data_IF_048712986014
#
_entry.id   IF_048712986014
#
_cell.length_a   1.000
_cell.length_b   1.000
_cell.length_c   1.000
_cell.angle_alpha   90.00
_cell.angle_beta   90.00
_cell.angle_gamma   90.00
#
_symmetry.space_group_name_H-M   'P 1'
#
loop_
_entity.id
_entity.type
_entity.pdbx_description
1 polymer ?
#
# COMPACT_ATOMS: atom_id res chain seq x y z
N UNK A 1 5.51 -14.48 29.62
CA UNK A 1 6.89 -14.22 30.31
C UNK A 1 5.67 -12.36 30.44
N UNK A 2 6.45 -12.13 31.92
CA UNK A 2 5.44 -11.40 32.43
C UNK A 2 5.87 -9.68 32.18
N UNK A 3 4.94 -8.81 31.91
CA UNK A 3 4.91 -7.40 31.28
C UNK A 3 6.49 -6.40 31.76
N UNK A 4 6.85 -6.52 33.09
CA UNK A 4 7.81 -6.50 33.86
C UNK A 4 8.87 -7.14 33.30
N UNK A 5 9.11 -7.81 32.77
CA UNK A 5 10.43 -8.77 31.53
C UNK A 5 10.41 -7.73 30.37
N UNK A 6 9.36 -7.71 29.67
CA UNK A 6 9.32 -6.84 28.36
C UNK A 6 9.88 -5.24 28.26
N UNK A 7 9.34 -4.46 29.65
CA UNK A 7 9.49 -3.09 29.83
C UNK A 7 10.99 -3.28 30.13
N UNK A 8 11.78 -4.42 31.14
CA UNK A 8 13.00 -4.24 31.07
C UNK A 8 13.63 -4.92 29.93
N UNK A 9 13.20 -5.61 28.69
CA UNK A 9 13.95 -5.70 27.18
C UNK A 9 13.87 -4.34 27.15
N UNK A 10 12.60 -3.75 26.64
CA UNK A 10 12.46 -2.60 25.84
C UNK A 10 13.87 -1.37 26.60
N UNK A 11 13.89 -1.42 28.06
CA UNK A 11 15.23 -0.54 28.71
C UNK A 11 16.50 -1.19 28.39
N UNK A 12 16.91 -2.51 27.91
CA UNK A 12 17.89 -2.91 27.51
C UNK A 12 18.16 -2.94 26.39
N UNK A 13 17.54 -2.03 25.49
CA UNK A 13 17.66 -1.99 24.28
C UNK A 13 18.30 -0.80 24.38
N UNK A 14 18.36 -0.02 25.59
CA UNK A 14 18.89 1.67 25.17
C UNK A 14 18.16 2.62 24.70
N UNK A 15 16.48 1.95 24.65
CA UNK A 15 16.03 3.21 23.97
C UNK A 15 16.08 4.83 24.36
N UNK A 16 16.43 4.84 25.48
CA UNK A 16 16.09 6.33 26.16
C UNK A 16 17.73 6.89 25.65
N UNK A 17 18.48 6.23 24.88
CA UNK A 17 20.13 6.97 24.46
C UNK A 17 20.09 6.85 22.60
N UNK A 18 18.96 6.64 22.33
CA UNK A 18 18.89 6.98 20.44
C UNK A 18 18.64 8.46 20.33
N UNK A 19 19.59 8.61 19.79
CA UNK A 19 19.62 10.69 19.68
C UNK A 19 18.52 10.36 18.11
N UNK A 20 17.35 11.02 18.54
CA UNK A 20 17.01 11.50 17.64
C UNK A 20 17.24 11.36 15.75
N UNK A 21 17.17 10.84 14.88
CA UNK A 21 18.06 10.93 13.59
C UNK A 21 19.21 9.69 13.01
N UNK A 22 19.51 9.16 13.90
CA UNK A 22 21.07 8.21 14.11
C UNK A 22 20.32 7.12 13.38
N UNK A 23 19.62 6.45 14.04
CA UNK A 23 18.82 5.03 13.71
C UNK A 23 17.49 4.46 13.22
N UNK A 24 16.78 5.74 13.11
CA UNK A 24 15.57 5.72 12.46
C UNK A 24 15.95 4.35 10.76
N UNK A 25 16.93 4.65 10.13
CA UNK A 25 16.72 3.68 9.17
C UNK A 25 17.39 2.02 9.49
N UNK A 26 17.63 1.94 10.47
CA UNK A 26 18.06 0.56 10.84
C UNK A 26 16.69 0.31 11.17
N UNK A 27 16.38 0.78 12.59
CA UNK A 27 14.20 0.08 12.97
C UNK A 27 13.15 0.46 12.02
N UNK A 28 13.56 1.60 11.41
CA UNK A 28 12.59 1.79 9.97
C UNK A 28 12.81 0.79 8.97
N UNK A 29 13.67 -0.09 8.59
CA UNK A 29 13.52 -1.11 7.77
C UNK A 29 13.23 -2.56 8.18
N UNK A 30 13.57 -3.16 9.81
CA UNK A 30 13.38 -4.05 10.44
C UNK A 30 11.64 -3.68 10.80
N UNK A 31 11.37 -2.61 10.86
CA UNK A 31 9.99 -2.54 10.85
C UNK A 31 8.68 -2.77 9.88
N UNK A 32 9.32 -2.14 8.69
CA UNK A 32 8.67 -2.42 7.13
C UNK A 32 8.97 -3.26 6.49
N UNK A 33 10.26 -3.38 6.53
CA UNK A 33 10.88 -4.23 5.23
C UNK A 33 11.23 -5.88 5.52
N UNK A 34 10.95 -6.19 6.91
CA UNK A 34 11.11 -7.50 7.25
C UNK A 34 9.91 -8.53 6.32
N UNK A 35 9.86 -9.25 5.20
CA UNK A 35 9.05 -10.07 4.81
C UNK A 35 8.87 -11.31 5.99
N UNK A 36 9.99 -11.61 6.87
CA UNK A 36 9.95 -12.50 8.02
C UNK A 36 9.56 -11.88 9.69
N UNK A 37 8.41 -12.27 9.56
CA UNK A 37 7.71 -12.00 10.93
C UNK A 37 8.77 -13.51 11.48
N UNK A 38 9.29 -13.76 12.48
CA UNK A 38 9.87 -14.67 13.18
C UNK A 38 9.10 -15.92 13.37
N UNK A 39 9.83 -16.75 12.31
CA UNK A 39 8.89 -18.16 12.28
C UNK A 39 8.88 -19.06 13.85
N UNK A 40 7.42 -19.74 14.00
CA UNK A 40 7.45 -20.09 15.72
C UNK A 40 8.35 -21.10 15.88
N UNK A 41 9.29 -21.62 15.22
CA UNK A 41 10.26 -22.38 15.52
C UNK A 41 11.67 -21.77 16.31
N UNK A 42 11.83 -20.42 16.01
CA UNK A 42 13.03 -19.80 16.65
C UNK A 42 12.40 -18.77 18.34
N UNK A 43 11.22 -19.87 18.44
CA UNK A 43 10.85 -18.78 19.51
C UNK A 43 10.98 -19.86 20.80
N UNK A 44 12.29 -21.20 20.37
CA UNK A 44 12.14 -22.36 21.65
C UNK A 44 13.54 -22.24 21.68
N UNK A 45 14.61 -21.60 21.27
CA UNK A 45 15.87 -21.78 21.47
C UNK A 45 15.78 -20.40 22.78
N UNK A 46 16.52 -20.89 23.77
CA UNK A 46 16.61 -19.60 25.21
C UNK A 46 17.32 -19.10 24.39
N UNK A 47 17.30 -17.78 24.08
CA UNK A 47 17.74 -16.73 23.68
C UNK A 47 18.16 -15.47 25.17
N UNK A 48 19.09 -16.15 25.92
CA UNK A 48 19.85 -15.28 27.27
C UNK A 48 20.28 -13.87 26.43
N UNK A 49 19.66 -12.64 27.19
CA UNK A 49 20.17 -11.63 26.28
C UNK A 49 21.36 -10.85 26.07
N UNK A 50 23.02 -11.64 26.31
CA UNK A 50 23.90 -11.59 26.19
C UNK A 50 23.61 -12.14 24.28
N UNK A 51 23.17 -13.14 23.88
CA UNK A 51 23.27 -13.72 22.77
C UNK A 51 22.61 -12.50 21.29
N UNK A 52 21.54 -11.94 22.13
CA UNK A 52 21.18 -10.89 20.77
C UNK A 52 22.30 -9.73 21.01
N UNK A 53 22.78 -9.10 22.02
CA UNK A 53 23.62 -8.11 21.76
C UNK A 53 24.90 -8.51 21.15
N UNK A 54 25.34 -9.85 21.12
CA UNK A 54 26.58 -10.35 20.42
C UNK A 54 26.12 -10.79 19.17
N UNK A 55 25.41 -10.98 18.29
CA UNK A 55 24.28 -11.33 17.17
C UNK A 55 24.43 -10.30 16.62
N UNK A 56 23.77 -9.02 16.93
CA UNK A 56 24.07 -7.99 16.65
C UNK A 56 25.39 -7.13 15.96
N UNK A 57 26.33 -7.34 16.69
CA UNK A 57 27.53 -6.90 17.00
C UNK A 57 28.16 -7.58 15.80
N UNK A 58 27.54 -9.06 15.48
CA UNK A 58 28.52 -9.78 14.57
C UNK A 58 28.15 -9.45 12.91
N UNK A 59 26.65 -9.34 13.22
CA UNK A 59 26.06 -8.65 12.06
C UNK A 59 26.23 -7.45 11.25
N UNK A 60 26.50 -6.71 12.15
CA UNK A 60 26.16 -5.12 11.71
C UNK A 60 27.82 -4.08 12.07
N UNK A 61 28.83 -4.97 12.27
CA UNK A 61 30.64 -4.95 12.57
C UNK A 61 30.26 -3.60 13.51
N UNK A 62 31.55 -3.63 14.40
CA UNK A 62 31.90 -2.72 15.62
C UNK A 62 32.86 -1.66 14.63
N UNK A 63 31.62 -0.38 14.86
CA UNK A 63 32.05 0.78 14.30
C UNK A 63 32.39 1.65 15.37
N UNK A 64 33.49 1.86 15.43
CA UNK A 64 34.45 3.12 16.25
C UNK A 64 33.33 4.64 16.50
N UNK A 65 32.76 4.92 17.83
CA UNK A 65 32.18 6.08 18.32
C UNK A 65 33.16 6.44 18.60
N UNK A 66 33.22 8.15 18.09
CA UNK A 66 33.93 9.12 18.09
C UNK A 66 32.93 10.00 19.54
N UNK A 67 34.53 10.16 20.30
CA UNK A 67 34.53 10.67 21.96
C UNK A 67 33.86 12.08 22.14
N UNK A 68 33.29 12.43 21.31
CA UNK A 68 32.85 14.17 21.15
C UNK A 68 31.33 14.54 20.70
N UNK A 69 30.71 14.39 21.93
CA UNK A 69 29.18 15.12 21.63
C UNK A 69 28.50 15.73 23.13
N UNK A 70 28.96 16.44 23.74
CA UNK A 70 28.52 17.14 24.51
C UNK A 70 28.40 18.52 24.03
N UNK A 71 26.93 18.59 23.49
CA UNK A 71 26.08 20.11 23.05
C UNK A 71 24.75 19.22 22.10
N UNK A 72 23.73 18.76 22.69
CA UNK A 72 22.34 18.78 22.69
C UNK A 72 21.67 19.67 22.06
N UNK A 73 22.11 21.18 21.68
CA UNK A 73 20.83 22.26 20.82
C UNK A 73 21.40 22.51 19.81
N UNK A 74 22.14 21.51 18.77
CA UNK A 74 22.42 21.53 17.29
C UNK A 74 22.04 20.43 16.36
N UNK A 75 20.76 19.48 16.68
CA UNK A 75 20.70 18.63 15.99
C UNK A 75 19.30 18.59 15.25
N UNK A 76 18.61 19.86 15.13
CA UNK A 76 17.83 19.87 13.89
C UNK A 76 18.60 19.24 12.68
N UNK A 77 17.99 18.00 11.59
CA UNK A 77 18.52 17.76 10.35
C UNK A 77 18.68 18.70 9.55
N UNK A 78 19.59 18.96 8.97
CA UNK A 78 20.15 20.13 8.12
C UNK A 78 19.15 20.14 6.55
N UNK A 79 17.86 19.89 7.23
CA UNK A 79 16.95 19.48 6.12
C UNK A 79 16.82 20.77 5.04
N UNK A 80 17.58 20.43 3.71
CA UNK A 80 17.32 21.56 2.49
C UNK A 80 16.26 22.16 2.38
N UNK A 81 16.14 23.61 2.06
CA UNK A 81 14.52 23.46 1.58
C UNK A 81 13.78 22.97 1.34
N UNK A 82 12.54 22.67 1.46
CA UNK A 82 11.32 22.20 0.52
C UNK A 82 11.04 23.35 -0.71
N UNK A 83 11.57 22.24 -1.85
CA UNK A 83 10.99 22.65 -3.50
C UNK A 83 9.16 23.01 -2.76
N UNK A 84 9.03 24.75 -3.50
CA UNK A 84 7.40 24.45 -3.80
C UNK A 84 6.90 23.27 -4.49
N UNK A 85 5.82 22.79 -3.31
CA UNK A 85 5.25 21.53 -3.76
C UNK A 85 4.03 22.49 -4.36
N UNK A 86 3.50 22.90 -5.53
CA UNK A 86 2.55 23.16 -6.40
C UNK A 86 1.23 22.01 -5.65
N UNK A 87 0.23 21.68 -6.04
CA UNK A 87 -1.10 20.95 -5.64
C UNK A 87 -0.77 19.61 -5.11
N UNK A 88 0.41 19.13 -5.64
CA UNK A 88 0.81 17.88 -5.63
C UNK A 88 1.30 17.11 -4.75
N UNK A 89 1.30 16.23 -3.78
CA UNK A 89 2.21 15.49 -2.11
C UNK A 89 2.70 14.52 -3.19
N UNK A 90 2.67 13.75 -4.26
CA UNK A 90 3.44 13.21 -4.94
C UNK A 90 3.57 13.45 -6.66
N UNK A 91 4.92 14.09 -7.11
CA UNK A 91 5.50 14.27 -8.65
C UNK A 91 6.72 13.50 -9.04
N UNK A 92 6.09 12.69 -9.28
CA UNK A 92 7.48 12.14 -9.12
C UNK A 92 7.29 11.38 -11.34
N UNK A 93 8.45 11.70 -12.11
CA UNK A 93 8.53 10.86 -13.24
C UNK A 93 9.61 10.19 -13.87
N UNK A 94 8.81 9.17 -14.81
CA UNK A 94 9.96 8.01 -15.32
C UNK A 94 10.35 7.14 -13.84
N UNK A 95 9.63 6.67 -13.29
CA UNK A 95 10.41 5.66 -11.49
C UNK A 95 10.70 4.91 -12.30
N UNK A 96 11.30 4.00 -11.92
CA UNK A 96 12.55 2.79 -12.55
C UNK A 96 12.57 1.96 -11.67
N UNK A 97 12.80 0.82 -11.39
CA UNK A 97 13.23 0.18 -10.82
C UNK A 97 14.23 -1.19 -11.65
N UNK A 98 15.46 -2.16 -11.57
CA UNK A 98 15.46 -3.20 -11.71
C UNK A 98 16.00 -4.27 -10.32
N UNK A 99 15.58 -5.79 -10.48
CA UNK A 99 16.53 -6.27 -9.41
C UNK A 99 17.32 -7.35 -10.69
N UNK A 100 18.39 -6.97 -10.62
CA UNK A 100 19.23 -7.89 -12.16
C UNK A 100 19.04 -7.58 -13.21
N UNK A 101 18.27 -8.43 -13.99
CA UNK A 101 18.24 -7.96 -15.59
C UNK A 101 16.84 -7.90 -15.60
N UNK A 102 15.87 -7.91 -14.36
CA UNK A 102 14.50 -7.67 -14.53
C UNK A 102 13.97 -6.70 -13.93
N UNK A 103 13.75 -5.48 -14.83
CA UNK A 103 12.69 -4.38 -14.67
C UNK A 103 10.94 -4.47 -14.02
N UNK A 104 11.34 -3.85 -12.65
CA UNK A 104 9.74 -3.89 -11.90
C UNK A 104 8.48 -3.17 -12.23
N UNK A 105 9.73 -2.18 -12.26
CA UNK A 105 8.51 -0.67 -12.54
C UNK A 105 9.59 -0.13 -13.34
N UNK A 106 8.96 0.50 -14.83
CA UNK A 106 9.72 0.90 -16.25
C UNK A 106 9.16 2.03 -16.35
N UNK A 107 10.04 3.33 -16.06
CA UNK A 107 9.30 4.52 -16.54
C UNK A 107 8.09 5.13 -15.87
N UNK A 108 7.75 5.07 -14.44
CA UNK A 108 6.39 5.33 -14.02
C UNK A 108 6.38 6.55 -13.89
N UNK A 109 5.23 6.88 -14.09
CA UNK A 109 4.58 8.87 -13.86
C UNK A 109 3.72 8.53 -12.52
N UNK A 110 3.90 9.03 -11.63
CA UNK A 110 3.36 9.37 -10.36
C UNK A 110 2.62 10.70 -9.80
N UNK A 111 1.48 10.75 -10.41
CA UNK A 111 0.96 12.75 -9.57
C UNK A 111 -0.29 11.98 -8.27
N UNK A 112 0.04 12.50 -7.15
CA UNK A 112 -1.32 13.16 -6.25
C UNK A 112 -1.23 13.57 -5.45
N UNK A 113 -2.39 14.55 -5.58
CA UNK A 113 -3.22 15.53 -5.42
C UNK A 113 -3.00 15.56 -4.04
N UNK A 114 -3.01 16.68 -2.72
CA UNK A 114 -2.53 16.91 -1.66
C UNK A 114 -4.18 16.82 -1.32
N UNK A 115 -4.32 16.06 0.31
CA UNK A 115 -5.44 15.54 0.85
C UNK A 115 -6.46 14.98 -0.03
N UNK A 116 -6.21 13.94 -0.85
CA UNK A 116 -7.04 13.05 -1.78
C UNK A 116 -6.41 12.00 -1.39
N UNK A 117 -7.48 10.85 -1.75
CA UNK A 117 -6.94 9.62 -1.44
C UNK A 117 -7.11 9.04 -3.15
N UNK A 118 -6.01 8.34 -3.44
CA UNK A 118 -5.76 7.80 -4.57
C UNK A 118 -5.27 6.41 -4.83
N UNK A 119 -5.95 5.96 -5.65
CA UNK A 119 -5.56 4.33 -5.84
C UNK A 119 -4.79 3.91 -6.79
N UNK A 120 -4.06 3.08 -6.37
CA UNK A 120 -3.16 1.98 -6.91
C UNK A 120 -3.26 1.07 -7.24
N UNK A 121 -4.24 0.45 -8.54
CA UNK A 121 -4.66 -0.41 -9.20
C UNK A 121 -3.70 -1.49 -9.63
N UNK A 122 -4.08 -2.61 -9.79
CA UNK A 122 -3.68 -3.55 -10.67
C UNK A 122 -3.22 -5.01 -9.98
N UNK A 123 -2.82 -6.18 -10.74
CA UNK A 123 -2.80 -7.22 -10.65
C UNK A 123 -1.75 -7.11 -9.67
N UNK A 124 -1.57 -8.38 -8.95
CA UNK A 124 -0.63 -8.87 -8.22
C UNK A 124 0.99 -9.11 -8.74
N UNK A 125 2.43 -8.41 -8.46
CA UNK A 125 3.17 -8.77 -9.02
C UNK A 125 3.56 -7.23 -9.98
N UNK A 126 2.65 -6.21 -10.51
CA UNK A 126 2.62 -5.29 -11.10
C UNK A 126 3.30 -4.20 -11.05
N UNK A 127 4.27 -4.45 -9.86
CA UNK A 127 5.02 -3.28 -9.38
C UNK A 127 4.36 -2.22 -8.06
N UNK A 128 3.71 -2.45 -7.44
CA UNK A 128 2.35 -1.53 -6.77
C UNK A 128 3.59 -1.39 -5.55
N UNK A 129 3.68 -2.53 -4.82
CA UNK A 129 4.73 -2.19 -3.32
C UNK A 129 6.29 -2.29 -3.75
N UNK A 130 6.22 -2.38 -4.70
CA UNK A 130 7.83 -2.02 -5.21
C UNK A 130 8.15 -0.05 -5.15
N UNK A 131 6.79 0.15 -5.99
CA UNK A 131 6.77 1.83 -6.34
C UNK A 131 6.38 2.40 -5.14
N UNK A 132 5.43 1.82 -4.10
CA UNK A 132 5.76 2.48 -2.66
C UNK A 132 6.73 2.76 -1.67
N UNK A 133 7.23 1.52 -1.92
CA UNK A 133 8.94 1.19 -1.17
C UNK A 133 9.53 2.42 -1.65
N UNK A 134 9.78 2.60 -2.75
CA UNK A 134 10.88 3.82 -3.37
C UNK A 134 10.03 5.38 -2.99
N UNK A 135 8.95 5.74 -3.39
CA UNK A 135 8.02 6.68 -2.75
C UNK A 135 8.12 7.11 -1.25
N UNK A 136 7.82 6.24 -0.16
CA UNK A 136 8.33 6.18 1.15
C UNK A 136 9.62 6.56 1.38
N UNK A 137 10.93 6.36 0.21
CA UNK A 137 12.62 6.54 0.74
C UNK A 137 12.57 5.29 1.29
N UNK A 138 12.28 4.00 1.48
CA UNK A 138 12.47 2.67 1.67
C UNK A 138 13.44 1.64 0.99
N UNK A 139 13.20 2.15 -0.44
CA UNK A 139 13.78 1.42 -1.55
C UNK A 139 14.47 2.63 -2.73
N UNK A 140 15.82 2.57 -2.88
CA UNK A 140 16.56 3.79 -4.06
C UNK A 140 16.28 3.41 -5.47
N UNK A 141 15.42 3.98 -5.91
CA UNK A 141 15.33 4.34 -6.97
C UNK A 141 16.42 3.78 -8.51
N UNK A 142 16.04 3.26 -9.13
CA UNK A 142 17.74 2.95 -10.60
C UNK A 142 16.96 4.47 -11.38
N UNK A 143 15.78 4.39 -11.47
CA UNK A 143 15.85 5.88 -12.25
C UNK A 143 14.87 6.98 -12.16
N UNK A 144 14.46 8.10 -12.66
CA UNK A 144 13.30 9.07 -12.36
C UNK A 144 13.96 10.12 -11.76
N UNK A 145 12.87 11.31 -11.39
CA UNK A 145 12.99 12.40 -11.44
C UNK A 145 11.66 12.86 -10.75
N UNK A 146 11.87 13.61 -9.55
CA UNK A 146 10.41 14.39 -9.03
C UNK A 146 10.19 14.61 -7.33
N UNK A 147 9.82 14.90 -7.02
CA UNK A 147 9.31 15.00 -5.40
C UNK A 147 8.29 14.16 -4.59
N UNK A 148 8.22 13.70 -3.36
CA UNK A 148 7.49 14.01 -2.42
C UNK A 148 7.38 14.37 -0.82
N UNK A 149 6.12 14.94 -0.90
CA UNK A 149 6.03 16.13 -0.24
C UNK A 149 6.86 17.12 -0.64
N UNK A 150 7.17 17.48 -1.68
CA UNK A 150 8.10 18.53 -1.93
C UNK A 150 9.96 18.20 -1.32
N UNK A 151 10.22 17.19 -1.47
CA UNK A 151 11.09 16.83 -0.99
C UNK A 151 11.69 15.59 -1.97
N UNK A 152 12.89 15.77 -2.66
CA UNK A 152 13.13 15.12 -3.54
C UNK A 152 13.71 13.53 -3.19
N UNK A 153 13.08 12.94 -4.22
CA UNK A 153 12.44 11.16 -3.80
C UNK A 153 14.22 10.61 -3.61
N UNK A 154 15.04 11.03 -4.35
CA UNK A 154 16.18 10.36 -4.44
C UNK A 154 17.36 10.56 -3.52
N UNK A 155 17.29 11.74 -2.95
CA UNK A 155 18.17 12.51 -2.09
C UNK A 155 17.91 12.60 -0.80
N UNK A 156 16.46 12.93 -0.49
CA UNK A 156 16.48 13.30 0.68
C UNK A 156 15.04 12.35 1.35
N UNK A 157 15.15 11.35 0.84
CA UNK A 157 14.14 9.94 1.64
C UNK A 157 13.77 10.26 3.18
N UNK A 158 15.17 10.47 3.87
CA UNK A 158 15.00 10.53 5.34
C UNK A 158 13.96 11.75 5.62
N UNK A 159 13.62 12.67 4.99
CA UNK A 159 12.67 14.02 5.08
C UNK A 159 11.27 13.00 5.03
N UNK A 160 11.51 12.45 3.55
CA UNK A 160 9.97 11.80 3.22
C UNK A 160 9.84 10.91 4.11
N UNK A 161 10.16 9.86 4.86
CA UNK A 161 9.59 9.00 5.91
C UNK A 161 9.64 9.59 6.93
N UNK A 162 10.20 10.78 7.74
CA UNK A 162 9.71 11.54 8.76
C UNK A 162 8.21 11.89 8.64
N UNK A 163 7.86 12.00 7.31
CA UNK A 163 6.49 13.08 6.74
C UNK A 163 5.08 11.64 6.89
N UNK A 164 5.68 10.37 6.46
CA UNK A 164 5.21 9.55 5.73
C UNK A 164 4.88 8.18 6.86
N UNK A 165 3.70 8.08 6.69
CA UNK A 165 2.84 6.87 7.27
C UNK A 165 2.95 5.87 6.14
N UNK A 166 2.89 4.55 6.37
CA UNK A 166 3.63 3.66 5.84
C UNK A 166 2.83 2.15 6.56
N UNK A 167 1.72 1.50 5.73
CA UNK A 167 1.07 0.30 6.21
C UNK A 167 1.77 -0.41 5.19
N UNK A 168 2.19 -1.61 5.81
CA UNK A 168 2.62 -2.63 4.43
C UNK A 168 1.83 -3.94 5.02
N UNK A 169 1.78 -4.32 3.99
CA UNK A 169 0.61 -5.99 3.66
C UNK A 169 0.95 -6.92 4.67
N UNK A 170 1.59 -6.73 5.30
CA UNK A 170 2.06 -7.71 6.42
C UNK A 170 2.55 -6.78 7.90
N UNK A 171 1.83 -6.62 8.86
CA UNK A 171 2.19 -5.69 9.84
C UNK A 171 3.14 -6.23 10.56
N UNK A 172 3.60 -4.87 11.23
CA UNK A 172 5.08 -4.61 11.85
C UNK A 172 4.51 -4.81 12.86
N UNK A 173 3.75 -4.95 13.62
CA UNK A 173 3.35 -4.85 15.32
C UNK A 173 4.04 -6.08 16.05
N UNK A 174 4.48 -5.75 17.54
CA UNK A 174 4.83 -6.71 18.41
C UNK A 174 3.41 -7.01 19.25
N UNK A 175 3.06 -8.36 18.63
CA UNK A 175 2.32 -9.17 19.09
C UNK A 175 2.20 -9.24 20.90
N UNK A 176 2.90 -9.49 21.59
CA UNK A 176 3.33 -9.37 22.81
C UNK A 176 3.55 -7.80 23.62
N UNK A 177 2.74 -7.44 22.65
CA UNK A 177 3.12 -5.56 23.49
C UNK A 177 1.32 -5.59 23.84
N UNK A 178 1.16 -4.60 24.30
CA UNK A 178 -0.81 -4.32 24.22
C UNK A 178 -0.56 -2.97 23.23
N UNK A 179 -1.96 -2.47 22.90
CA UNK A 179 -2.26 -1.69 21.88
C UNK A 179 -1.43 -0.03 22.00
N UNK A 180 -1.67 -0.08 23.68
CA UNK A 180 -0.84 1.14 24.10
C UNK A 180 0.90 0.84 24.04
N UNK A 181 1.03 0.15 23.82
CA UNK A 181 2.78 -0.19 24.09
C UNK A 181 2.68 -0.09 22.94
N UNK A 182 2.68 -0.69 21.58
CA UNK A 182 3.10 -0.77 20.47
C UNK A 182 3.00 0.54 19.94
N UNK A 183 2.03 1.73 19.80
CA UNK A 183 1.97 3.33 19.89
C UNK A 183 2.71 4.18 20.20
N UNK A 184 3.33 3.94 21.79
CA UNK A 184 4.37 4.35 22.24
C UNK A 184 5.71 4.01 22.26
N UNK A 185 5.75 2.62 21.42
CA UNK A 185 6.98 2.15 20.80
C UNK A 185 7.21 3.36 19.57
N UNK A 186 6.26 3.38 18.62
CA UNK A 186 6.59 4.47 17.43
C UNK A 186 6.30 5.61 17.54
N UNK A 187 6.04 6.23 18.78
CA UNK A 187 5.84 7.77 18.75
C UNK A 187 7.12 7.97 19.52
N UNK A 188 8.09 7.23 20.10
CA UNK A 188 9.25 7.64 20.90
C UNK A 188 10.46 6.79 19.77
N UNK A 189 10.13 5.95 18.67
CA UNK A 189 10.76 5.98 17.26
C UNK A 189 10.69 7.08 16.32
N UNK A 190 10.06 7.94 16.08
CA UNK A 190 9.72 9.17 15.24
C UNK A 190 10.27 10.41 16.49
N UNK A 191 10.22 10.20 17.75
CA UNK A 191 10.80 11.44 18.56
C UNK A 191 9.85 12.37 18.95
N UNK A 192 8.44 11.76 18.77
CA UNK A 192 6.91 12.34 18.94
C UNK A 192 7.49 13.45 20.27
N UNK A 193 7.18 14.40 19.97
CA UNK A 193 6.70 15.44 21.13
C UNK A 193 5.42 14.97 22.08
N UNK A 194 5.52 15.90 23.36
CA UNK A 194 4.31 14.99 23.91
C UNK A 194 4.10 13.38 23.68
N UNK A 195 4.42 12.24 23.76
CA UNK A 195 4.40 11.60 23.23
C UNK A 195 2.80 10.61 23.72
N UNK A 196 2.52 10.94 24.92
CA UNK A 196 1.50 10.48 25.75
C UNK A 196 -0.12 10.96 25.07
N UNK A 197 0.11 12.26 24.89
CA UNK A 197 -0.98 13.17 23.97
C UNK A 197 -1.17 12.65 22.68
N UNK A 198 -0.20 12.34 22.24
CA UNK A 198 -0.23 12.11 20.68
C UNK A 198 -0.91 10.84 20.62
N UNK A 199 -0.49 9.68 21.67
CA UNK A 199 -0.72 7.97 21.93
C UNK A 199 -2.48 8.15 22.07
N UNK A 200 -2.87 9.08 23.28
CA UNK A 200 -4.20 9.16 23.87
C UNK A 200 -4.77 9.59 22.47
N UNK A 201 -4.43 10.61 21.78
CA UNK A 201 -5.39 11.33 20.69
C UNK A 201 -5.53 10.44 19.74
N UNK A 202 -4.57 9.22 19.30
CA UNK A 202 -5.10 8.09 18.31
C UNK A 202 -5.52 7.43 18.74
N UNK A 203 -5.47 6.62 20.23
CA UNK A 203 -6.34 5.55 20.49
C UNK A 203 -8.09 6.29 20.51
N UNK A 204 -8.38 7.49 20.95
CA UNK A 204 -9.36 7.81 20.74
C UNK A 204 -9.99 8.08 19.21
N UNK A 205 -9.35 9.01 18.46
CA UNK A 205 -9.58 8.78 16.93
C UNK A 205 -9.84 7.27 16.40
N UNK A 206 -9.40 6.23 16.72
CA UNK A 206 -9.63 4.98 16.24
C UNK A 206 -10.41 4.13 17.13
N UNK A 207 -10.86 4.12 17.81
CA UNK A 207 -11.48 3.68 18.75
C UNK A 207 -10.70 2.59 19.49
N UNK A 208 -9.55 2.94 19.57
CA UNK A 208 -8.92 1.95 20.28
C UNK A 208 -8.79 1.77 21.65
N UNK A 209 -9.18 3.33 22.09
CA UNK A 209 -9.23 3.40 23.50
C UNK A 209 -9.65 2.02 24.51
N UNK A 210 -10.96 1.70 24.06
CA UNK A 210 -11.19 0.36 25.37
C UNK A 210 -10.32 -0.71 25.30
N UNK A 211 -9.84 -0.77 24.30
CA UNK A 211 -8.67 -1.72 23.91
C UNK A 211 -6.90 -1.38 23.72
N UNK A 212 -6.84 -0.75 24.35
CA UNK A 212 -5.46 -0.35 24.43
C UNK A 212 -4.83 -1.39 25.38
N UNK A 213 -5.24 -2.07 26.24
CA UNK A 213 -4.70 -2.70 27.33
C UNK A 213 -4.22 -4.31 27.06
N UNK A 214 -4.97 -4.53 25.69
CA UNK A 214 -5.24 -5.79 24.87
C UNK A 214 -3.83 -6.25 24.32
N UNK A 215 -3.38 -7.23 24.47
CA UNK A 215 -2.04 -7.54 23.61
C UNK A 215 -2.64 -7.85 22.30
N UNK A 216 -1.79 -6.93 20.63
CA UNK A 216 -1.94 -6.67 19.60
C UNK A 216 -1.98 -8.05 18.82
N UNK A 217 -1.27 -9.57 20.06
CA UNK A 217 -1.70 -10.65 18.89
C UNK A 217 -2.57 -11.22 19.04
N UNK A 218 -3.70 -10.87 20.09
CA UNK A 218 -5.05 -11.03 20.56
C UNK A 218 -6.40 -10.29 19.57
N UNK A 219 -6.07 -9.40 19.19
CA UNK A 219 -7.09 -8.50 18.14
C UNK A 219 -7.29 -9.43 16.96
N UNK A 220 -8.76 -9.21 16.61
CA UNK A 220 -9.32 -9.62 15.43
C UNK A 220 -8.68 -8.99 14.38
N UNK A 221 -9.03 -9.16 13.29
CA UNK A 221 -8.48 -8.66 11.95
C UNK A 221 -8.14 -7.42 11.94
N UNK A 222 -9.97 -7.33 11.66
CA UNK A 222 -10.29 -5.51 11.65
C UNK A 222 -9.43 -4.66 12.60
N UNK A 223 -9.31 -4.93 14.53
CA UNK A 223 -9.26 -4.63 14.80
C UNK A 223 -7.08 -4.53 14.50
N UNK A 224 -6.74 -5.50 14.25
CA UNK A 224 -5.36 -5.12 13.99
C UNK A 224 -5.31 -4.31 13.08
N UNK A 225 -6.02 -4.10 11.81
CA UNK A 225 -5.80 -3.19 10.84
C UNK A 225 -5.99 -1.86 11.72
N UNK A 226 -6.60 -1.50 12.27
CA UNK A 226 -7.18 0.17 12.93
C UNK A 226 -5.61 0.24 14.22
N UNK A 227 -5.19 -0.74 14.20
CA UNK A 227 -3.76 -0.64 15.18
C UNK A 227 -2.52 -0.24 13.88
N UNK A 228 -2.53 -0.58 13.36
CA UNK A 228 -1.45 -0.44 12.00
C UNK A 228 -1.63 0.64 11.52
N UNK A 229 -3.18 1.23 11.61
CA UNK A 229 -3.07 2.68 11.31
C UNK A 229 -2.98 3.34 11.70
N UNK A 230 -3.27 3.21 13.18
CA UNK A 230 -2.73 4.09 14.52
C UNK A 230 -1.26 4.45 14.42
N UNK A 231 -0.30 3.29 14.45
CA UNK A 231 1.00 3.12 14.43
C UNK A 231 1.22 3.87 13.03
N UNK A 232 0.91 4.39 11.98
CA UNK A 232 1.12 5.05 11.03
C UNK A 232 0.82 6.34 11.09
N UNK A 233 -0.15 6.81 11.97
CA UNK A 233 -0.12 8.16 12.34
C UNK A 233 -0.17 9.28 13.51
N UNK A 234 0.44 8.12 14.42
CA UNK A 234 0.78 9.05 15.75
C UNK A 234 2.39 9.86 15.48
N UNK A 235 2.48 9.89 14.82
CA UNK A 235 3.65 10.49 14.50
C UNK A 235 2.98 11.96 13.68
N UNK A 236 2.20 12.18 13.40
CA UNK A 236 1.49 13.38 12.27
C UNK A 236 2.25 12.67 11.07
N UNK A 237 1.77 12.30 10.07
CA UNK A 237 2.19 12.02 8.82
C UNK A 237 1.45 13.14 7.81
N UNK A 238 1.98 13.38 6.50
CA UNK A 238 1.43 14.45 5.84
C UNK A 238 0.60 13.82 4.07
N UNK A 239 1.46 12.34 4.40
CA UNK A 239 1.45 11.21 3.85
C UNK A 239 1.27 9.73 4.08
N UNK A 240 -0.27 9.04 3.84
CA UNK A 240 -0.41 7.98 4.06
C UNK A 240 0.43 6.88 3.05
N UNK A 241 0.63 5.94 2.76
CA UNK A 241 1.19 4.75 1.72
C UNK A 241 0.55 3.39 2.19
N UNK A 242 -0.22 3.31 1.55
CA UNK A 242 -1.13 1.75 2.35
C UNK A 242 -1.04 1.11 1.29
N UNK A 243 -0.21 -0.38 1.55
CA UNK A 243 -0.23 -1.50 0.78
C UNK A 243 -1.11 -2.70 1.12
N UNK A 244 -1.98 -2.58 0.39
CA UNK A 244 -3.19 -3.84 0.03
C UNK A 244 -3.59 -3.75 1.42
N UNK A 245 -4.27 -2.79 2.46
CA UNK A 245 -4.43 -2.21 3.69
C UNK A 245 -5.65 -2.99 4.31
N UNK A 246 -6.36 -3.78 3.88
CA UNK A 246 -7.64 -4.58 3.90
C UNK A 246 -7.99 -5.52 3.62
N UNK A 247 -6.54 -6.21 3.21
CA UNK A 247 -6.43 -8.06 2.27
C UNK A 247 -6.76 -8.77 3.94
N UNK A 248 -7.93 -9.62 3.35
CA UNK A 248 -8.06 -10.85 4.16
C UNK A 248 -9.29 -10.08 5.92
N UNK A 249 -9.74 -8.92 5.35
CA UNK A 249 -10.96 -8.58 6.27
C UNK A 249 -11.72 -8.58 6.38
N UNK A 250 -12.78 -8.67 6.81
CA UNK A 250 -14.48 -8.73 6.43
C UNK A 250 -15.17 -7.58 5.90
N UNK A 251 -15.76 -7.44 5.36
CA UNK A 251 -16.16 -6.16 4.32
C UNK A 251 -16.71 -4.95 5.05
N UNK A 252 -17.50 -5.62 6.59
CA UNK A 252 -17.97 -4.79 7.44
C UNK A 252 -16.70 -3.76 7.93
N UNK A 253 -15.35 -4.17 8.42
CA UNK A 253 -14.54 -3.49 9.16
C UNK A 253 -14.27 -2.99 7.93
N UNK A 254 -13.65 -3.66 6.63
CA UNK A 254 -12.87 -2.81 5.12
C UNK A 254 -14.00 -1.21 5.30
N UNK A 255 -15.31 -1.61 5.35
CA UNK A 255 -16.29 -0.23 5.04
C UNK A 255 -16.30 0.56 6.13
N UNK A 256 -15.71 -0.05 7.48
CA UNK A 256 -15.03 0.76 8.30
C UNK A 256 -13.91 1.80 8.35
N UNK A 257 -12.49 0.70 7.79
CA UNK A 257 -11.73 1.45 7.35
C UNK A 257 -11.05 2.10 6.20
N UNK A 258 -12.23 2.11 5.27
CA UNK A 258 -11.97 3.12 4.40
C UNK A 258 -12.76 4.52 4.73
N UNK A 259 -14.10 4.41 5.58
CA UNK A 259 -14.51 5.71 6.44
C UNK A 259 -13.41 6.69 6.78
N UNK A 260 -12.85 5.84 7.42
CA UNK A 260 -11.62 6.45 8.34
C UNK A 260 -10.97 7.00 7.62
N UNK A 261 -10.55 6.53 6.52
CA UNK A 261 -9.50 6.73 4.97
C UNK A 261 -9.96 8.42 4.78
N UNK A 262 -11.11 8.48 4.63
CA UNK A 262 -11.94 9.34 4.12
C UNK A 262 -11.61 10.76 4.97
N UNK A 263 -12.20 10.38 6.46
CA UNK A 263 -11.62 11.19 7.07
C UNK A 263 -10.47 11.81 7.29
N UNK A 264 -9.52 11.03 7.41
CA UNK A 264 -7.90 11.21 7.10
C UNK A 264 -7.76 12.53 6.04
N UNK A 265 -8.23 12.15 4.72
CA UNK A 265 -8.52 13.18 4.02
C UNK A 265 -9.14 13.91 3.75
N UNK A 266 -9.83 14.29 4.17
CA UNK A 266 -10.75 15.46 5.01
C UNK A 266 -10.25 16.52 5.83
N UNK A 267 -9.05 15.60 6.76
CA UNK A 267 -8.43 16.55 6.98
C UNK A 267 -6.93 17.00 6.72
N UNK A 268 -6.92 16.89 5.29
CA UNK A 268 -5.69 17.09 4.77
C UNK A 268 -4.88 16.23 4.13
N UNK A 269 -4.58 15.12 4.79
CA UNK A 269 -3.87 13.99 5.06
C UNK A 269 -3.81 13.11 3.86
N UNK A 270 -2.53 13.28 2.52
CA UNK A 270 -3.01 12.79 1.01
C UNK A 270 -2.81 10.92 1.46
N UNK A 271 -3.40 10.31 0.34
CA UNK A 271 -3.28 8.82 0.71
C UNK A 271 -3.17 8.52 -0.47
N UNK A 272 -2.39 7.13 -0.24
CA UNK A 272 -2.07 6.15 -1.94
C UNK A 272 -2.80 5.05 -1.36
N UNK A 273 -3.57 4.65 -1.65
CA UNK A 273 -3.75 2.80 -1.18
C UNK A 273 -3.55 2.27 -2.34
N UNK A 274 -2.44 0.71 -2.60
CA UNK A 274 -2.32 -0.07 -3.29
C UNK A 274 -3.84 -1.13 -2.75
N UNK A 275 -4.55 -1.51 -4.29
CA UNK A 275 -5.18 -2.50 -3.92
C UNK A 275 -5.24 -3.29 -5.47
N UNK A 276 -5.76 -4.40 -4.98
CA UNK A 276 -6.42 -5.04 -6.66
C UNK A 276 -8.12 -5.56 -6.41
N UNK A 277 -8.70 -4.65 -5.51
CA UNK A 277 -10.06 -4.55 -5.38
C UNK A 277 -10.60 -3.60 -6.02
N UNK A 278 -11.73 -3.93 -7.14
CA UNK A 278 -12.76 -2.95 -7.53
C UNK A 278 -13.42 -1.78 -6.76
N UNK A 279 -13.81 -2.80 -5.58
CA UNK A 279 -14.93 -1.98 -4.97
C UNK A 279 -14.36 -1.22 -3.65
N UNK A 280 -12.61 -1.23 -3.61
CA UNK A 280 -12.13 -0.70 -3.15
C UNK A 280 -11.67 0.74 -3.76
N UNK A 281 -11.03 0.30 -5.40
CA UNK A 281 -10.86 1.45 -6.64
C UNK A 281 -12.02 3.10 -6.66
N UNK A 282 -13.12 2.02 -6.81
CA UNK A 282 -14.19 3.12 -6.63
C UNK A 282 -14.47 3.79 -5.78
N UNK A 283 -13.86 3.77 -4.11
CA UNK A 283 -14.11 4.79 -3.04
C UNK A 283 -12.80 5.51 -3.20
N UNK A 284 -12.13 5.89 -4.42
CA UNK A 284 -10.72 6.29 -4.55
C UNK A 284 -11.01 7.98 -5.34
N UNK A 285 -10.98 9.16 -5.03
CA UNK A 285 -10.33 10.20 -5.93
C UNK A 285 -10.27 10.20 -7.29
N UNK A 286 -9.16 9.40 -7.21
CA UNK A 286 -8.12 9.19 -8.31
C UNK A 286 -7.93 8.21 -8.69
N UNK A 287 -7.66 7.16 -9.81
CA UNK A 287 -7.05 6.08 -9.76
C UNK A 287 -5.82 6.33 -11.09
N UNK A 288 -4.83 5.07 -10.35
CA UNK A 288 -3.69 4.60 -11.40
C UNK A 288 -3.37 3.41 -11.16
N UNK A 289 -3.61 2.56 -12.76
CA UNK A 289 -3.48 1.45 -13.44
C UNK A 289 -2.55 0.93 -13.90
N UNK A 290 -1.54 0.14 -12.65
CA UNK A 290 -0.63 -0.11 -13.11
C UNK A 290 -0.62 -1.74 -13.62
N UNK A 291 -0.02 -2.01 -14.37
CA UNK A 291 0.72 -3.73 -14.97
C UNK A 291 1.58 -3.78 -15.55
N UNK A 292 2.27 -5.10 -15.48
CA UNK A 292 3.48 -5.06 -16.13
C UNK A 292 4.57 -3.94 -16.01
N UNK A 293 4.91 -3.58 -14.84
CA UNK A 293 5.63 -2.34 -14.83
C UNK A 293 5.51 -1.20 -15.07
N UNK A 294 4.41 -0.72 -15.93
CA UNK A 294 4.00 0.23 -16.68
C UNK A 294 2.85 0.77 -16.14
N UNK A 295 2.52 2.50 -15.96
CA UNK A 295 1.07 2.77 -15.78
C UNK A 295 -0.25 2.95 -17.53
N UNK A 296 -0.67 1.95 -17.09
CA UNK A 296 -1.76 1.57 -18.33
C UNK A 296 -2.93 2.76 -18.10
N UNK A 297 -4.01 3.57 -17.10
CA UNK A 297 -4.43 4.11 -17.24
C UNK A 297 -4.41 5.61 -15.90
N UNK A 298 -5.15 6.46 -16.11
CA UNK A 298 -4.64 7.26 -15.06
C UNK A 298 -5.96 8.43 -14.92
N UNK A 299 -7.05 8.29 -14.07
CA UNK A 299 -7.89 9.20 -13.98
C UNK A 299 -9.09 9.04 -13.04
N UNK A 300 -9.90 9.97 -12.64
CA UNK A 300 -11.21 8.95 -11.84
C UNK A 300 -11.62 7.97 -12.56
N UNK A 301 -12.34 7.02 -11.88
CA UNK A 301 -13.06 6.08 -12.08
C UNK A 301 -14.14 6.18 -13.68
N UNK A 302 -14.72 7.21 -13.73
CA UNK A 302 -15.59 7.68 -14.99
C UNK A 302 -14.40 8.35 -15.97
N UNK A 303 -13.48 8.68 -15.95
CA UNK A 303 -12.42 8.80 -16.95
C UNK A 303 -11.89 8.12 -17.62
N UNK A 304 -11.38 6.95 -16.61
CA UNK A 304 -11.18 5.86 -17.27
C UNK A 304 -11.88 4.75 -17.88
N UNK A 305 -13.12 4.81 -17.00
CA UNK A 305 -14.34 4.14 -18.14
C UNK A 305 -14.31 4.45 -18.88
N UNK A 306 -14.91 5.78 -19.28
CA UNK A 306 -15.01 6.66 -20.88
C UNK A 306 -14.23 6.61 -21.67
N UNK A 307 -13.05 6.73 -21.20
CA UNK A 307 -11.64 6.75 -22.04
C UNK A 307 -11.63 5.50 -22.84
N UNK A 308 -11.87 4.26 -22.70
CA UNK A 308 -11.42 3.02 -23.41
C UNK A 308 -13.20 2.47 -24.22
N UNK A 309 -13.71 3.85 -23.99
CA UNK A 309 -15.12 3.43 -24.78
C UNK A 309 -15.61 2.38 -25.15
N UNK A 310 -15.47 1.24 -24.37
CA UNK A 310 -15.89 -0.64 -24.45
C UNK A 310 -17.63 -0.67 -24.33
N UNK A 311 -17.97 -1.48 -25.72
CA UNK A 311 -18.94 -1.82 -25.76
C UNK A 311 -19.20 -3.41 -24.79
N UNK A 312 -19.86 -3.21 -23.74
CA UNK A 312 -19.88 -4.15 -23.30
C UNK A 312 -21.61 -4.76 -22.96
N UNK A 313 -21.66 -5.92 -23.61
CA UNK A 313 -22.90 -6.92 -22.94
C UNK A 313 -22.80 -8.08 -22.36
N UNK A 314 -24.13 -8.13 -21.34
CA UNK A 314 -24.14 -9.35 -20.55
C UNK A 314 -24.77 -10.72 -20.96
N UNK A 315 -24.32 -12.21 -21.24
CA UNK A 315 -24.61 -13.08 -21.83
C UNK A 315 -25.06 -13.87 -20.91
N UNK A 316 -26.34 -14.37 -20.63
CA UNK A 316 -26.79 -14.88 -19.76
C UNK A 316 -27.81 -16.50 -20.48
N UNK A 317 -28.35 -17.16 -19.99
CA UNK A 317 -29.30 -18.02 -20.39
C UNK A 317 -28.39 -19.60 -20.28
N UNK A 318 -29.80 -20.62 -20.19
CA UNK A 318 -28.64 -22.00 -20.41
C UNK A 318 -27.66 -22.47 -20.64
N UNK A 319 -27.33 -22.11 -22.07
CA UNK A 319 -26.59 -21.86 -23.34
C UNK A 319 -25.38 -21.38 -22.90
N UNK A 320 -25.52 -20.05 -22.38
CA UNK A 320 -24.15 -18.76 -21.94
C UNK A 320 -22.67 -19.52 -21.96
N UNK A 321 -22.58 -20.62 -21.65
CA UNK A 321 -21.23 -21.33 -21.11
C UNK A 321 -20.67 -22.13 -22.57
N UNK A 322 -21.50 -22.72 -23.30
CA UNK A 322 -21.34 -22.59 -24.86
C UNK A 322 -20.55 -21.74 -26.01
N UNK A 323 -22.05 -20.41 -26.00
CA UNK A 323 -21.82 -19.19 -26.60
C UNK A 323 -20.53 -18.66 -26.22
N UNK A 324 -20.47 -18.45 -24.93
CA UNK A 324 -19.28 -17.66 -24.22
C UNK A 324 -17.47 -18.04 -25.02
N UNK A 325 -17.72 -19.50 -25.14
CA UNK A 325 -16.48 -20.68 -25.61
C UNK A 325 -16.35 -20.34 -26.87
N UNK A 326 -17.54 -20.40 -27.80
CA UNK A 326 -17.17 -19.73 -28.86
C UNK A 326 -17.17 -18.11 -29.54
N UNK A 327 -17.37 -17.85 -28.76
CA UNK A 327 -17.06 -16.20 -28.51
C UNK A 327 -15.57 -15.88 -28.36
N UNK A 328 -15.29 -16.32 -27.20
CA UNK A 328 -13.89 -16.23 -26.60
C UNK A 328 -12.90 -16.50 -27.78
N UNK A 329 -13.04 -17.47 -28.81
CA UNK A 329 -12.32 -17.93 -29.81
C UNK A 329 -12.00 -16.66 -30.96
N UNK A 330 -12.70 -15.52 -30.81
CA UNK A 330 -12.92 -14.07 -31.76
C UNK A 330 -11.59 -13.37 -30.99
N UNK A 331 -10.72 -13.36 -31.63
CA UNK A 331 -9.76 -12.22 -30.74
C UNK A 331 -10.14 -10.52 -30.79
N UNK A 332 -11.51 -10.15 -31.94
CA UNK A 332 -11.69 -9.06 -31.40
C UNK A 332 -12.33 -8.18 -30.09
N UNK A 333 -13.30 -10.12 -29.37
CA UNK A 333 -13.96 -9.79 -28.40
C UNK A 333 -13.22 -10.30 -26.63
N UNK A 334 -13.77 -9.91 -25.98
CA UNK A 334 -13.03 -10.67 -24.69
C UNK A 334 -14.21 -11.12 -24.05
N UNK A 335 -14.07 -12.05 -23.49
CA UNK A 335 -14.92 -12.87 -23.08
C UNK A 335 -14.65 -13.03 -21.21
N UNK A 336 -15.30 -12.98 -20.10
CA UNK A 336 -15.22 -12.98 -19.04
C UNK A 336 -16.02 -13.47 -18.14
N UNK A 337 -16.02 -14.34 -17.57
CA UNK A 337 -17.65 -15.03 -16.38
C UNK A 337 -17.73 -13.68 -15.55
N UNK A 338 -18.83 -13.83 -15.52
CA UNK A 338 -19.53 -12.42 -14.25
C UNK A 338 -20.83 -13.12 -13.50
N UNK A 339 -21.27 -13.63 -12.54
CA UNK A 339 -21.80 -14.15 -11.79
C UNK A 339 -22.86 -15.03 -12.27
N UNK A 340 -23.38 -15.55 -12.81
CA UNK A 340 -24.45 -16.27 -13.51
C UNK A 340 -24.36 -16.31 -15.06
N UNK A 341 -23.24 -15.47 -15.68
CA UNK A 341 -23.16 -14.92 -17.28
C UNK A 341 -21.69 -14.70 -17.63
N UNK A 342 -21.74 -14.18 -18.46
CA UNK A 342 -20.65 -13.46 -18.83
C UNK A 342 -20.82 -12.14 -19.24
N UNK A 343 -19.35 -11.41 -19.35
CA UNK A 343 -19.44 -9.94 -20.03
C UNK A 343 -18.72 -10.46 -21.50
N UNK A 344 -19.24 -10.01 -22.52
CA UNK A 344 -18.70 -10.18 -23.94
C UNK A 344 -17.98 -8.67 -23.99
N UNK A 345 -17.20 -8.19 -24.35
CA UNK A 345 -16.82 -7.03 -24.26
C UNK A 345 -15.99 -7.23 -25.71
N UNK A 346 -16.18 -5.67 -26.88
CA UNK A 346 -15.82 -5.16 -27.86
C UNK A 346 -15.97 -3.87 -28.18
N UNK A 347 -14.23 -3.24 -28.62
CA UNK A 347 -14.10 -1.70 -29.12
C UNK A 347 -14.92 -1.66 -30.03
N UNK A 348 -15.67 -2.10 -31.09
CA UNK A 348 -16.86 -2.79 -32.41
C UNK A 348 -17.78 -3.48 -31.63
N UNK A 349 -19.30 -2.37 -31.57
CA UNK A 349 -20.41 -2.79 -31.54
C UNK A 349 -20.78 -3.47 -32.47
N UNK A 350 -20.43 -3.41 -34.09
CA UNK A 350 -20.24 -3.71 -35.20
C UNK A 350 -20.43 -5.36 -35.15
N UNK A 351 -18.81 -5.53 -35.04
CA UNK A 351 -18.14 -6.63 -34.50
C UNK A 351 -18.58 -7.94 -33.71
N UNK A 352 -19.00 -7.23 -32.58
CA UNK A 352 -19.34 -8.05 -31.08
C UNK A 352 -21.10 -8.80 -32.23
N UNK A 353 -21.98 -7.58 -33.02
CA UNK A 353 -23.29 -7.88 -33.37
C UNK A 353 -22.88 -9.08 -34.42
N UNK A 354 -21.87 -8.68 -35.12
CA UNK A 354 -21.76 -9.93 -35.87
C UNK A 354 -21.49 -11.66 -35.37
N UNK A 355 -20.56 -11.55 -34.80
CA UNK A 355 -19.96 -12.41 -33.57
C UNK A 355 -20.87 -13.13 -33.13
N UNK A 356 -22.34 -12.34 -32.46
CA UNK A 356 -23.54 -12.91 -31.71
C UNK A 356 -24.29 -13.66 -32.75
N UNK A 357 -24.72 -12.82 -34.22
CA UNK A 357 -25.43 -13.39 -34.95
C UNK A 357 -24.88 -14.86 -35.96
N UNK A 358 -23.25 -14.91 -36.00
CA UNK A 358 -22.77 -16.20 -36.10
C UNK A 358 -22.65 -17.55 -34.96
N UNK A 359 -23.32 -17.07 -34.00
CA UNK A 359 -23.77 -18.43 -33.59
C UNK A 359 -24.36 -19.65 -33.44
N UNK A 360 -24.11 -20.59 -33.24
CA UNK A 360 -25.03 -21.91 -33.64
C UNK A 360 -25.28 -22.26 -32.47
N UNK A 361 -26.21 -21.20 -31.90
CA UNK A 361 -26.57 -21.60 -30.52
C UNK A 361 -28.13 -20.99 -30.73
N UNK A 362 -29.34 -21.75 -30.50
CA UNK A 362 -30.88 -21.11 -30.49
C UNK A 362 -30.78 -19.50 -29.82
N UNK A 363 -31.27 -18.71 -30.39
CA UNK A 363 -31.21 -17.32 -29.54
C UNK A 363 -32.62 -16.96 -28.51
N UNK A 364 -33.22 -18.28 -28.19
CA UNK A 364 -34.41 -18.24 -27.65
C UNK A 364 -34.02 -18.50 -25.93
N UNK A 365 -32.89 -19.53 -26.28
CA UNK A 365 -32.28 -19.99 -24.75
C UNK A 365 -30.59 -18.99 -24.52
N UNK A 366 -30.55 -17.97 -25.14
CA UNK A 366 -30.00 -16.69 -24.81
C UNK A 366 -30.37 -15.27 -24.57
N UNK A 367 -29.71 -14.67 -23.05
CA UNK A 367 -30.03 -13.00 -23.47
C UNK A 367 -28.79 -12.81 -23.75
N UNK A 368 -29.13 -11.56 -23.98
CA UNK A 368 -27.47 -10.78 -24.70
C UNK A 368 -28.41 -9.40 -24.25
N UNK A 369 -27.66 -8.72 -23.24
CA UNK A 369 -28.48 -7.42 -22.72
C UNK A 369 -26.99 -6.39 -22.92
N UNK A 370 -27.18 -5.33 -23.53
CA UNK A 370 -26.18 -4.34 -23.54
C UNK A 370 -26.01 -3.36 -22.09
N UNK A 371 -25.15 -3.14 -21.80
CA UNK A 371 -24.40 -3.04 -20.23
C UNK A 371 -23.62 -1.88 -20.08
N UNK A 372 -23.81 -1.23 -19.55
CA UNK A 372 -22.82 0.20 -18.88
C UNK A 372 -21.15 -0.60 -18.68
N UNK A 373 -20.18 -0.10 -19.32
CA UNK A 373 -18.52 -0.79 -19.03
C UNK A 373 -18.98 -0.38 -17.51
N UNK A 374 -17.62 -1.68 -17.06
CA UNK A 374 -17.77 -1.74 -15.34
C UNK A 374 -15.77 -1.19 -15.43
N UNK A 375 -15.22 -0.62 -14.40
CA UNK A 375 -13.80 -0.89 -14.08
C UNK A 375 -13.00 -2.50 -14.39
N UNK A 376 -13.96 -3.10 -13.69
CA UNK A 376 -13.04 -4.48 -13.91
C UNK A 376 -12.82 -4.77 -15.17
N UNK A 377 -14.09 -4.64 -16.31
CA UNK A 377 -14.66 -4.82 -17.65
C UNK A 377 -13.06 -3.80 -18.39
N UNK A 378 -12.67 -2.71 -18.16
CA UNK A 378 -11.74 -1.76 -18.42
C UNK A 378 -10.29 -2.72 -18.28
N UNK A 379 -10.09 -2.80 -16.87
CA UNK A 379 -9.09 -3.60 -16.30
C UNK A 379 -8.85 -4.78 -17.11
N UNK A 380 -9.84 -5.99 -17.51
CA UNK A 380 -9.81 -7.33 -17.65
C UNK A 380 -9.43 -6.51 -19.34
N UNK A 381 -9.81 -6.03 -19.88
CA UNK A 381 -9.53 -5.69 -21.25
C UNK A 381 -8.01 -4.80 -21.71
N UNK A 382 -7.53 -3.95 -20.66
CA UNK A 382 -6.45 -3.64 -20.26
C UNK A 382 -5.54 -4.50 -20.15
N UNK A 383 -5.58 -5.49 -19.53
CA UNK A 383 -4.81 -6.73 -19.16
C UNK A 383 -4.34 -7.55 -20.40
N UNK A 384 -5.79 -7.73 -21.26
CA UNK A 384 -4.99 -8.73 -22.85
C UNK A 384 -4.75 -7.77 -23.83
N UNK A 385 -5.36 -6.36 -23.70
CA UNK A 385 -4.20 -5.25 -24.93
C UNK A 385 -2.24 -5.62 -24.61
N UNK A 386 -1.93 -5.79 -23.58
CA UNK A 386 -0.58 -5.82 -22.87
C UNK A 386 -0.22 -7.72 -22.44
N UNK A 387 -1.05 -8.52 -22.99
CA UNK A 387 -0.11 -10.17 -22.69
C UNK A 387 1.14 -9.86 -22.87
N UNK A 388 1.44 -9.68 -24.52
CA UNK A 388 2.83 -10.02 -24.81
C UNK A 388 3.65 -9.01 -24.13
N UNK A 389 3.82 -7.95 -23.15
CA UNK A 389 4.60 -7.56 -22.38
C UNK A 389 4.57 -8.49 -20.93
N UNK A 390 4.15 -9.26 -20.70
CA UNK A 390 4.39 -10.63 -19.89
C UNK A 390 6.25 -11.07 -19.89
N UNK A 391 6.75 -10.60 -18.72
CA UNK A 391 8.32 -10.94 -18.29
C UNK A 391 8.34 -12.60 -18.43
#
# INVERSE_FOLDING_TARGET
MNAQNIATQIRRLNLDKISPGQNLNAHYVQIYCTDKAPSQTERKSNLSGSNLANKLKEKFGSANLPSNLTNASNLTPNLSPKQQSGDYAIDVRGLTKKFGKKIITDGVDIRVKKGSVCGFLGPNGSGKTTTIRMLCGLLKPDGGSGSCLGYDFRSQSEAIRLKTGYMTQKFGWYDDLSVRENLEFIARLFAVKNQKTAVNQILDRLDLAPRQNHLAGSLSGGWKQRLALAMCLVHGPELLLLDEPTAGVDPKARREFWDIIHELAQDGITVLVSTHYMDEAERCHELIYIAYGKILARGTQSDIIAGYDLNVWQLSGDRAGKAASLLASNAALSVSAFGNGYHVTAKDEAALQEAVRGLAVPQDELSLIPIKASLEDVSIHLLELHKDERF
#
